data_IF_385058920473
#
_entry.id   IF_385058920473
#
_cell.length_a   1.000
_cell.length_b   1.000
_cell.length_c   1.000
_cell.angle_alpha   90.00
_cell.angle_beta   90.00
_cell.angle_gamma   90.00
#
_symmetry.space_group_name_H-M   'P 1'
#
loop_
_entity.id
_entity.type
_entity.pdbx_description
1 polymer ?
#
# COMPACT_ATOMS: atom_id res chain seq x y z
N UNK A 1 7.33 5.08 -20.20
CA UNK A 1 8.12 4.61 -19.88
C UNK A 1 8.42 3.54 -18.40
N UNK A 2 8.51 2.93 -18.46
CA UNK A 2 8.44 1.87 -17.10
C UNK A 2 9.76 2.02 -16.40
N UNK A 3 9.88 2.61 -15.63
CA UNK A 3 11.66 3.07 -15.31
C UNK A 3 11.83 1.77 -14.14
N UNK A 4 12.42 0.34 -14.18
CA UNK A 4 12.32 -0.87 -13.65
C UNK A 4 13.68 -0.41 -12.52
N UNK A 5 13.08 -0.16 -11.51
CA UNK A 5 14.41 0.44 -10.65
C UNK A 5 15.28 -0.31 -10.22
N UNK A 6 16.45 -0.74 -10.77
CA UNK A 6 17.49 -1.22 -10.05
C UNK A 6 17.81 -2.42 -11.70
N UNK A 7 19.73 -3.12 -10.99
CA UNK A 7 20.17 -4.78 -11.78
C UNK A 7 19.27 -5.45 -11.70
N UNK A 8 18.78 -6.00 -13.13
CA UNK A 8 17.90 -7.37 -13.03
C UNK A 8 18.65 -8.29 -12.33
N UNK A 9 17.59 -8.99 -11.74
CA UNK A 9 18.12 -9.84 -10.54
C UNK A 9 19.03 -10.86 -11.32
N UNK A 10 19.27 -11.86 -12.60
CA UNK A 10 20.16 -12.36 -13.03
C UNK A 10 21.12 -11.75 -13.11
N UNK A 11 21.56 -10.52 -13.35
CA UNK A 11 23.28 -9.73 -12.98
C UNK A 11 23.22 -9.07 -11.89
N UNK A 12 22.63 -9.56 -10.61
CA UNK A 12 23.60 -9.80 -9.78
C UNK A 12 23.69 -10.45 -8.97
N UNK A 13 25.29 -10.45 -8.32
CA UNK A 13 26.31 -11.70 -8.04
C UNK A 13 25.33 -12.14 -6.51
N UNK A 14 25.39 -13.11 -6.01
CA UNK A 14 24.76 -14.26 -4.82
C UNK A 14 24.82 -13.30 -3.62
N UNK A 15 25.80 -13.01 -3.15
CA UNK A 15 25.57 -11.98 -1.74
C UNK A 15 24.43 -10.82 -2.37
N UNK A 16 24.53 -10.30 -3.14
CA UNK A 16 23.69 -9.22 -3.52
C UNK A 16 22.07 -9.98 -3.67
N UNK A 17 22.09 -10.69 -4.52
CA UNK A 17 20.87 -11.49 -4.47
C UNK A 17 20.03 -11.71 -2.97
N UNK A 18 20.67 -12.50 -2.25
CA UNK A 18 20.71 -12.93 -0.40
C UNK A 18 19.93 -11.23 -0.14
N UNK A 19 21.44 -10.22 -0.36
CA UNK A 19 20.98 -9.34 0.78
C UNK A 19 19.35 -8.62 -0.06
N UNK A 20 19.35 -8.22 -0.72
CA UNK A 20 17.87 -7.67 -1.57
C UNK A 20 16.89 -8.48 -1.40
N UNK A 21 16.87 -9.84 -1.38
CA UNK A 21 15.93 -10.72 -1.00
C UNK A 21 15.41 -10.50 0.41
N UNK A 22 16.52 -10.91 1.40
CA UNK A 22 16.20 -10.29 2.73
C UNK A 22 15.33 -8.72 3.16
N UNK A 23 15.86 -8.04 2.38
CA UNK A 23 15.35 -6.45 2.71
C UNK A 23 14.01 -6.31 1.65
N UNK A 24 13.49 -7.06 0.79
CA UNK A 24 12.10 -7.22 0.41
C UNK A 24 11.33 -7.96 1.07
N UNK A 25 11.67 -9.04 1.65
CA UNK A 25 11.11 -9.76 2.85
C UNK A 25 10.37 -8.85 3.85
N UNK A 26 11.41 -8.16 4.58
CA UNK A 26 11.77 -7.06 5.45
C UNK A 26 10.41 -5.96 5.26
N UNK A 27 10.62 -5.38 4.32
CA UNK A 27 9.31 -4.52 3.67
C UNK A 27 8.06 -4.40 3.61
N UNK A 28 7.56 -6.25 2.89
CA UNK A 28 6.28 -6.41 2.21
C UNK A 28 5.45 -6.15 2.99
N UNK A 29 5.79 -6.23 4.60
CA UNK A 29 3.84 -6.21 5.62
C UNK A 29 3.84 -4.71 5.12
N UNK A 30 5.07 -3.75 5.31
CA UNK A 30 4.81 -2.65 5.55
C UNK A 30 4.19 -2.23 3.85
N UNK A 31 4.77 -2.60 3.06
CA UNK A 31 4.18 -2.14 1.48
C UNK A 31 2.80 -2.36 1.26
N UNK A 32 2.30 -3.65 1.65
CA UNK A 32 0.86 -3.85 1.74
C UNK A 32 0.16 -3.09 2.54
N UNK A 33 0.47 -2.63 3.50
CA UNK A 33 -0.44 -2.23 4.31
C UNK A 33 -0.54 -0.77 4.74
N UNK A 34 0.41 0.18 3.95
CA UNK A 34 0.60 1.23 3.58
C UNK A 34 1.60 2.27 2.20
N UNK A 35 2.09 1.05 1.52
CA UNK A 35 2.02 1.40 -0.21
C UNK A 35 1.33 2.07 -1.01
N UNK A 36 1.15 2.63 -2.11
CA UNK A 36 0.38 2.83 -3.12
C UNK A 36 0.01 1.32 -3.59
N UNK A 37 -1.18 1.25 -4.18
CA UNK A 37 -1.01 0.34 -5.07
C UNK A 37 0.17 0.00 -6.31
N UNK A 38 0.36 1.21 -6.77
CA UNK A 38 1.90 1.40 -7.61
C UNK A 38 3.16 0.66 -6.79
N UNK A 39 3.18 1.18 -5.55
CA UNK A 39 4.10 0.40 -4.72
C UNK A 39 4.67 -0.79 -4.34
N UNK A 40 2.96 -1.40 -4.25
CA UNK A 40 2.93 -2.65 -4.12
C UNK A 40 2.97 -3.35 -4.96
N UNK A 41 2.50 -3.16 -6.19
CA UNK A 41 2.69 -3.20 -7.45
C UNK A 41 4.08 -3.91 -7.94
N UNK A 42 4.81 -2.83 -7.73
CA UNK A 42 6.44 -3.11 -7.89
C UNK A 42 7.35 -3.34 -7.12
N UNK A 43 6.75 -3.71 -6.01
CA UNK A 43 7.78 -4.52 -4.70
C UNK A 43 7.65 -5.83 -4.92
N UNK A 44 6.56 -6.23 -5.38
CA UNK A 44 5.75 -7.63 -5.39
C UNK A 44 6.88 -7.79 -6.81
N UNK A 45 6.70 -7.48 -7.65
CA UNK A 45 7.18 -7.69 -9.01
C UNK A 45 8.95 -7.99 -8.59
N UNK A 46 9.80 -6.83 -7.69
CA UNK A 46 10.99 -7.18 -7.47
C UNK A 46 11.01 -8.21 -6.40
N UNK A 47 10.58 -8.65 -5.46
CA UNK A 47 10.31 -9.84 -5.08
C UNK A 47 10.09 -10.88 -5.37
N UNK A 48 9.45 -11.53 -6.75
CA UNK A 48 8.82 -12.83 -7.59
C UNK A 48 10.32 -12.60 -8.02
N UNK A 49 10.98 -11.62 -8.91
CA UNK A 49 12.21 -11.49 -9.61
C UNK A 49 13.26 -11.83 -8.83
N UNK A 50 13.44 -11.82 -7.78
CA UNK A 50 14.42 -12.15 -6.69
C UNK A 50 14.43 -13.32 -6.43
N UNK A 51 13.54 -14.12 -5.59
CA UNK A 51 13.04 -15.20 -5.32
C UNK A 51 13.00 -16.26 -6.73
N UNK A 52 12.70 -15.93 -8.02
CA UNK A 52 13.06 -16.70 -8.86
C UNK A 52 14.29 -16.80 -9.60
N UNK A 53 15.11 -15.73 -9.22
CA UNK A 53 16.35 -16.04 -9.59
C UNK A 53 17.28 -17.10 -8.73
N UNK A 54 17.13 -16.43 -6.90
CA UNK A 54 17.04 -17.39 -5.67
C UNK A 54 17.21 -18.94 -6.24
N UNK A 55 15.85 -19.31 -6.47
CA UNK A 55 15.24 -20.50 -6.47
C UNK A 55 16.40 -20.85 -8.41
N UNK A 56 16.49 -19.99 -8.87
CA UNK A 56 17.35 -20.54 -10.51
C UNK A 56 18.82 -21.52 -10.02
N UNK A 57 19.26 -20.54 -8.84
CA UNK A 57 21.20 -20.45 -8.64
C UNK A 57 20.70 -21.58 -7.16
N UNK A 58 19.84 -21.89 -6.24
CA UNK A 58 20.15 -22.56 -5.45
C UNK A 58 18.69 -23.90 -5.52
N UNK A 59 18.57 -25.05 -6.75
CA UNK A 59 17.76 -25.59 -6.96
C UNK A 59 17.24 -26.51 -5.59
N UNK A 60 18.90 -26.95 -4.69
CA UNK A 60 18.76 -27.88 -3.88
C UNK A 60 18.06 -27.15 -2.20
N UNK A 61 18.03 -25.89 -2.25
CA UNK A 61 17.76 -25.45 -0.85
C UNK A 61 16.37 -25.03 -0.60
N UNK A 62 15.32 -25.69 -1.82
CA UNK A 62 14.07 -26.12 -1.58
C UNK A 62 13.73 -27.00 -0.70
N UNK A 63 13.53 -26.52 0.37
CA UNK A 63 13.05 -27.99 1.32
C UNK A 63 11.62 -28.63 0.10
N UNK A 64 12.10 -29.66 -0.51
CA UNK A 64 11.28 -30.63 -0.86
C UNK A 64 10.31 -31.12 0.22
N UNK A 65 9.69 -30.18 0.73
CA UNK A 65 8.51 -30.71 2.03
C UNK A 65 7.62 -31.69 1.36
N UNK A 66 7.86 -33.18 1.51
CA UNK A 66 6.90 -34.09 1.51
C UNK A 66 7.64 -35.46 1.34
N UNK A 67 7.66 -35.69 2.24
CA UNK A 67 8.67 -36.90 2.34
C UNK A 67 7.10 -38.33 2.55
N UNK A 68 7.64 -38.90 1.37
CA UNK A 68 6.47 -39.77 1.35
C UNK A 68 6.24 -40.01 0.07
N UNK A 69 6.86 -40.92 -0.86
CA UNK A 69 6.61 -41.88 -1.80
C UNK A 69 4.94 -41.30 -2.92
N UNK A 70 5.23 -40.15 -3.12
CA UNK A 70 3.95 -40.10 -4.44
C UNK A 70 5.15 -39.09 -5.82
N UNK A 71 5.22 -40.35 -6.82
CA UNK A 71 5.89 -39.42 -7.36
C UNK A 71 5.22 -38.07 -8.08
N UNK A 72 6.12 -37.54 -8.20
CA UNK A 72 6.16 -36.10 -9.10
C UNK A 72 4.99 -35.67 -10.12
N UNK A 73 4.32 -34.97 -9.84
CA UNK A 73 3.04 -34.93 -10.68
C UNK A 73 3.61 -34.98 -12.19
N UNK A 74 2.23 -35.56 -12.79
CA UNK A 74 2.61 -36.28 -14.03
C UNK A 74 2.43 -33.94 -14.50
N UNK A 75 2.78 -34.50 -15.85
CA UNK A 75 2.18 -32.92 -17.00
C UNK A 75 1.32 -32.64 -16.60
N UNK A 76 0.39 -33.70 -16.83
CA UNK A 76 -1.04 -33.30 -16.93
C UNK A 76 -1.84 -32.70 -15.55
N UNK A 77 -1.11 -33.56 -14.55
CA UNK A 77 -1.39 -32.87 -13.35
C UNK A 77 -1.05 -31.60 -12.97
N UNK A 78 -0.41 -31.06 -13.38
CA UNK A 78 0.45 -29.72 -13.47
C UNK A 78 -0.45 -28.74 -14.25
N UNK A 79 -0.53 -29.55 -15.55
CA UNK A 79 -1.57 -28.46 -16.37
C UNK A 79 -2.89 -28.34 -15.95
N UNK A 80 -3.75 -29.49 -15.04
CA UNK A 80 -4.47 -29.32 -14.86
C UNK A 80 -4.95 -28.64 -13.54
N UNK A 81 -3.70 -28.17 -12.42
CA UNK A 81 -3.85 -27.20 -11.76
C UNK A 81 -3.43 -26.02 -12.10
N UNK A 82 -2.57 -25.87 -12.59
CA UNK A 82 -2.45 -24.39 -13.84
C UNK A 82 -3.90 -23.91 -14.23
N UNK A 83 -4.67 -24.86 -14.63
CA UNK A 83 -5.70 -24.28 -15.43
C UNK A 83 -6.82 -23.99 -14.57
N UNK A 84 -6.78 -24.93 -13.31
CA UNK A 84 -7.48 -24.50 -12.23
C UNK A 84 -7.35 -23.17 -11.46
N UNK A 85 -6.64 -22.92 -11.25
CA UNK A 85 -5.85 -21.69 -10.85
C UNK A 85 -6.09 -20.64 -11.34
N UNK A 86 -5.76 -20.21 -12.91
CA UNK A 86 -6.23 -19.08 -13.51
C UNK A 86 -7.38 -18.92 -13.96
N UNK A 87 -8.64 -20.37 -13.40
CA UNK A 87 -10.07 -20.28 -13.75
C UNK A 87 -10.92 -19.55 -13.00
N UNK A 88 -10.17 -19.51 -11.54
CA UNK A 88 -10.25 -19.24 -10.20
C UNK A 88 -9.90 -17.67 -10.05
N UNK A 89 -8.62 -17.71 -10.51
CA UNK A 89 -8.40 -15.75 -10.21
C UNK A 89 -9.67 -14.87 -11.35
N UNK A 90 -9.37 -15.81 -12.89
CA UNK A 90 -10.26 -15.42 -13.67
C UNK A 90 -11.69 -15.11 -13.35
N UNK A 91 -12.44 -15.88 -12.67
CA UNK A 91 -14.06 -15.91 -12.08
C UNK A 91 -13.20 -15.17 -11.18
N UNK A 92 -12.90 -14.82 -10.24
CA UNK A 92 -12.61 -13.45 -8.81
C UNK A 92 -12.99 -12.40 -9.53
N UNK A 93 -11.86 -12.07 -11.02
CA UNK A 93 -12.29 -10.97 -11.57
C UNK A 93 -12.89 -9.99 -11.95
N UNK A 94 -13.65 -11.45 -12.55
CA UNK A 94 -14.98 -11.28 -13.58
C UNK A 94 -16.36 -10.72 -12.86
N UNK A 95 -16.37 -11.80 -11.26
CA UNK A 95 -17.02 -11.52 -10.22
C UNK A 95 -17.02 -10.05 -9.18
N UNK A 96 -15.82 -9.54 -9.11
CA UNK A 96 -15.73 -8.35 -8.92
C UNK A 96 -16.26 -7.27 -9.55
N UNK A 97 -17.81 -7.03 -8.90
CA UNK A 97 -18.31 -5.66 -9.39
C UNK A 97 -17.57 -4.86 -9.16
N UNK A 98 -17.33 -3.82 -10.34
CA UNK A 98 -16.60 -2.72 -10.41
C UNK A 98 -17.09 -1.79 -8.95
N UNK A 99 -16.15 -2.16 -8.08
CA UNK A 99 -16.54 -1.34 -6.79
C UNK A 99 -17.26 -0.13 -7.11
N UNK A 100 -18.91 -0.22 -6.83
CA UNK A 100 -19.59 1.17 -7.45
C UNK A 100 -18.81 2.21 -7.43
N UNK A 101 -18.52 3.31 -8.13
CA UNK A 101 -17.47 4.17 -8.34
C UNK A 101 -18.38 4.82 -7.20
N UNK A 102 -18.28 4.78 -5.87
CA UNK A 102 -19.41 5.62 -4.95
C UNK A 102 -19.94 6.88 -5.49
N UNK A 103 -21.08 6.80 -5.58
CA UNK A 103 -21.78 7.77 -6.82
C UNK A 103 -20.94 8.86 -6.54
N UNK A 104 -20.39 9.31 -7.56
CA UNK A 104 -19.22 10.89 -7.39
C UNK A 104 -19.44 11.49 -6.64
N UNK A 105 -19.22 11.02 -5.47
CA UNK A 105 -19.42 12.07 -4.31
C UNK A 105 -19.15 13.53 -4.18
N UNK A 106 -20.54 14.15 -5.02
CA UNK A 106 -20.55 15.07 -4.96
C UNK A 106 -19.09 16.08 -4.72
N UNK A 107 -18.10 16.25 -5.61
CA UNK A 107 -16.28 16.44 -4.78
C UNK A 107 -16.63 17.21 -3.77
N UNK A 108 -16.30 16.13 -2.60
CA UNK A 108 -16.92 16.51 -1.20
C UNK A 108 -15.48 17.95 -1.34
N UNK A 109 -16.71 19.46 -1.26
CA UNK A 109 -16.31 20.82 -0.68
C UNK A 109 -14.91 20.37 -0.08
N UNK A 110 -13.53 20.99 -1.28
CA UNK A 110 -12.23 20.99 -0.12
C UNK A 110 -12.13 21.59 1.33
N UNK A 111 -13.36 22.44 1.27
CA UNK A 111 -13.44 22.61 2.60
C UNK A 111 -13.94 21.77 3.32
N UNK A 112 -15.44 21.43 3.07
CA UNK A 112 -15.62 20.76 4.22
C UNK A 112 -14.53 19.19 4.43
N UNK A 113 -13.81 18.42 3.29
CA UNK A 113 -13.08 17.24 3.57
C UNK A 113 -12.02 18.39 4.55
N UNK A 114 -11.58 19.00 4.58
CA UNK A 114 -10.85 20.18 5.22
C UNK A 114 -11.17 19.81 6.90
N UNK A 115 -12.26 20.13 6.66
CA UNK A 115 -12.86 20.42 8.25
C UNK A 115 -13.35 19.08 8.40
N UNK A 116 -13.47 18.04 7.72
CA UNK A 116 -13.71 16.77 8.13
C UNK A 116 -12.38 16.58 8.86
N UNK A 117 -11.39 16.69 7.82
CA UNK A 117 -9.90 15.66 8.09
C UNK A 117 -9.62 16.57 10.04
N UNK A 118 -9.89 18.30 9.85
CA UNK A 118 -9.25 18.66 11.26
C UNK A 118 -10.51 18.01 12.55
N UNK A 119 -11.68 17.86 12.04
CA UNK A 119 -12.41 17.44 13.07
C UNK A 119 -12.18 15.96 13.57
N UNK A 120 -11.74 15.07 12.85
CA UNK A 120 -10.51 13.81 13.20
C UNK A 120 -9.01 13.94 13.97
N UNK A 121 -8.82 15.42 13.84
CA UNK A 121 -7.77 15.35 14.32
C UNK A 121 -8.23 15.87 16.25
N UNK A 122 -8.90 16.69 16.10
CA UNK A 122 -9.37 17.18 17.69
C UNK A 122 -10.12 15.93 18.08
N UNK A 123 -10.54 15.18 17.65
CA UNK A 123 -11.50 13.68 18.00
C UNK A 123 -10.06 13.03 18.70
N UNK A 124 -9.02 13.00 18.26
CA UNK A 124 -7.88 12.15 18.63
C UNK A 124 -6.78 12.89 19.94
N UNK A 125 -6.83 11.65 20.82
CA UNK A 125 -6.27 11.92 22.09
C UNK A 125 -5.03 12.90 21.79
N UNK A 126 -5.21 14.10 22.61
CA UNK A 126 -4.05 15.79 22.59
C UNK A 126 -3.93 16.05 20.92
N UNK A 127 -5.31 15.87 20.38
CA UNK A 127 -5.29 16.58 19.08
C UNK A 127 -4.18 15.85 18.20
N UNK A 128 -3.49 14.77 17.91
CA UNK A 128 -2.34 14.10 17.33
C UNK A 128 -2.65 12.90 16.87
N UNK A 129 -2.32 13.14 15.47
CA UNK A 129 -2.58 11.81 14.61
C UNK A 129 -1.10 11.17 14.06
N UNK A 130 -0.82 9.94 13.93
CA UNK A 130 -0.02 9.14 13.24
C UNK A 130 0.09 9.69 11.58
N UNK A 131 1.16 10.05 11.17
CA UNK A 131 1.78 10.53 9.65
C UNK A 131 0.35 9.82 8.69
N UNK A 132 0.64 9.08 9.05
CA UNK A 132 0.03 7.49 7.75
C UNK A 132 -1.10 7.34 7.82
N UNK A 133 -1.77 7.69 9.10
CA UNK A 133 -3.17 7.21 9.44
C UNK A 133 -3.74 9.02 8.66
N UNK A 134 -3.01 10.07 9.40
CA UNK A 134 -3.53 11.55 8.77
C UNK A 134 -3.97 11.28 7.46
N UNK A 135 -2.73 10.66 6.36
CA UNK A 135 -2.67 10.60 5.10
C UNK A 135 -3.85 9.25 4.44
N UNK A 136 -4.03 8.45 5.30
CA UNK A 136 -5.12 7.47 4.48
C UNK A 136 -6.48 8.50 4.74
N UNK A 137 -6.79 9.00 5.94
CA UNK A 137 -8.08 9.29 6.35
C UNK A 137 -8.25 11.05 5.13
N UNK A 138 -7.65 11.40 4.62
CA UNK A 138 -7.29 12.39 3.72
C UNK A 138 -7.70 11.51 2.76
N UNK A 139 -7.24 10.90 2.21
CA UNK A 139 -7.41 9.65 0.87
C UNK A 139 -8.74 9.63 0.71
N UNK A 140 -9.07 9.15 2.20
CA UNK A 140 -10.72 8.55 1.96
C UNK A 140 -11.97 9.87 1.70
N UNK A 141 -11.25 11.01 2.12
CA UNK A 141 -12.34 12.59 2.55
C UNK A 141 -11.99 12.85 1.05
N UNK A 142 -10.81 13.03 0.21
CA UNK A 142 -10.98 13.68 -0.87
C UNK A 142 -9.33 13.08 -1.77
N UNK A 143 -9.70 11.82 -2.32
CA UNK A 143 -8.78 10.81 -3.07
C UNK A 143 -7.92 11.86 -3.69
N UNK A 144 -7.34 12.73 -4.44
CA UNK A 144 -7.15 13.58 -5.55
C UNK A 144 -6.29 14.31 -5.01
N UNK A 145 -6.97 14.93 -3.44
CA UNK A 145 -6.02 16.08 -2.73
C UNK A 145 -4.67 15.63 -2.14
N UNK A 146 -4.04 16.77 -2.17
CA UNK A 146 -3.02 17.74 -1.24
C UNK A 146 -3.34 18.15 0.00
N UNK A 147 -4.44 17.48 0.74
CA UNK A 147 -5.03 17.97 2.11
C UNK A 147 -4.48 18.22 2.90
N UNK A 148 -3.61 17.50 3.65
CA UNK A 148 -2.82 17.44 4.27
C UNK A 148 -1.52 17.91 4.00
N UNK A 149 -0.98 18.69 2.72
CA UNK A 149 0.11 19.04 2.46
C UNK A 149 -0.80 20.82 2.51
N UNK A 150 -1.45 20.86 2.34
CA UNK A 150 -2.03 21.96 2.42
C UNK A 150 -2.31 22.60 3.74
N UNK A 151 -2.48 22.28 4.76
CA UNK A 151 -2.52 22.03 6.21
C UNK A 151 -1.21 22.87 7.23
N UNK A 152 0.29 22.33 6.65
CA UNK A 152 1.11 22.51 6.94
C UNK A 152 1.19 24.11 6.16
N UNK A 153 0.87 24.49 5.48
CA UNK A 153 1.54 25.87 4.49
C UNK A 153 0.16 26.84 4.69
N UNK A 154 -0.46 26.58 5.25
CA UNK A 154 -1.78 27.93 5.21
C UNK A 154 -0.95 28.72 6.79
N UNK A 155 -1.33 29.80 6.45
CA UNK A 155 -0.64 31.25 7.64
C UNK A 155 -2.35 31.32 8.52
N UNK A 156 -2.05 31.10 9.76
CA UNK A 156 -0.94 30.43 10.20
C UNK A 156 -1.44 28.93 9.93
N UNK A 157 -0.47 27.81 9.88
CA UNK A 157 -0.88 26.49 9.76
C UNK A 157 -1.34 25.91 10.68
N UNK A 158 -2.36 24.82 9.89
CA UNK A 158 -3.25 24.20 11.11
C UNK A 158 -3.49 22.99 11.85
N UNK A 159 -1.98 22.08 11.34
CA UNK A 159 -1.28 21.00 11.34
C UNK A 159 0.43 21.27 11.42
N UNK A 160 0.87 20.80 12.98
CA UNK A 160 2.81 20.75 12.55
C UNK A 160 3.32 19.31 12.87
N UNK A 161 3.77 19.12 12.44
CA UNK A 161 4.98 17.91 12.24
C UNK A 161 6.20 17.65 13.77
N UNK A 162 5.62 16.47 14.17
CA UNK A 162 6.28 16.08 15.35
C UNK A 162 6.56 14.90 14.58
N UNK A 163 7.89 14.48 14.78
CA UNK A 163 8.24 13.26 14.35
C UNK A 163 7.29 12.84 13.32
N UNK A 164 6.91 11.22 13.74
CA UNK A 164 5.80 10.41 12.99
C UNK A 164 4.31 11.04 13.58
N UNK A 165 4.10 12.15 14.19
CA UNK A 165 2.69 12.84 14.60
C UNK A 165 2.46 13.50 13.97
N UNK A 166 1.23 13.77 14.02
CA UNK A 166 0.66 15.26 13.15
C UNK A 166 -0.23 16.11 14.19
N UNK A 167 -0.19 16.96 14.09
CA UNK A 167 -0.37 17.86 15.80
C UNK A 167 -1.53 19.03 15.36
N UNK A 168 -3.00 18.87 15.78
CA UNK A 168 -3.43 19.76 15.66
C UNK A 168 -2.98 21.11 16.31
N UNK A 169 -2.98 22.51 15.66
CA UNK A 169 -2.48 23.48 16.43
C UNK A 169 -3.76 24.58 16.60
N UNK A 170 -3.67 25.45 17.74
CA UNK A 170 -4.47 26.05 18.17
C UNK A 170 -5.33 26.82 16.85
N UNK A 171 -4.86 27.48 15.87
CA UNK A 171 -5.37 27.94 14.81
C UNK A 171 -5.86 27.01 14.00
N UNK A 172 -5.73 25.75 14.05
CA UNK A 172 -6.35 24.60 13.40
C UNK A 172 -7.83 24.68 14.26
N UNK A 173 -8.04 24.56 15.59
CA UNK A 173 -8.83 24.20 16.05
C UNK A 173 -9.96 25.70 16.00
N UNK A 174 -9.39 26.69 15.83
CA UNK A 174 -10.21 28.08 15.79
C UNK A 174 -10.64 28.19 14.55
N UNK A 175 -9.89 27.33 13.45
CA UNK A 175 -10.39 27.50 11.91
C UNK A 175 -11.49 26.45 11.99
N UNK A 176 -11.56 25.11 13.17
CA UNK A 176 -12.75 24.17 12.91
C UNK A 176 -13.53 25.03 13.63
N UNK A 177 -13.42 25.50 14.40
CA UNK A 177 -14.84 26.47 15.07
C UNK A 177 -15.85 26.86 14.70
N UNK A 178 -14.47 27.65 13.18
CA UNK A 178 -15.69 28.93 12.28
C UNK A 178 -16.00 27.69 11.22
N UNK A 179 -15.77 26.59 11.09
CA UNK A 179 -16.27 25.44 9.72
C UNK A 179 -16.54 24.55 10.43
N UNK A 180 -17.88 24.76 10.78
CA UNK A 180 -18.31 22.82 11.66
C UNK A 180 -18.96 22.49 10.50
N UNK A 181 -18.38 20.86 10.48
CA UNK A 181 -18.79 19.90 9.63
C UNK A 181 -20.03 19.53 10.48
N UNK A 182 -21.03 19.83 9.44
CA UNK A 182 -22.61 19.10 9.34
C UNK A 182 -23.02 17.88 10.00
N UNK A 183 -23.58 17.43 10.74
CA UNK A 183 -23.97 16.39 11.43
C UNK A 183 -24.46 15.15 10.73
#
# INVERSE_FOLDING_TARGET
MTDRPGIPARELSDEELERQGVHAHAMRHWVFLHGTAEQFRTHTERMLELEQEYLRRHPQRTWQGSGGDTAAPSRDDRIRDLVQTFSRAITALLDEEPSAAAPSRDRTDPEQAQAALLRRFADAPGGRMHKLEAHQIARQLAPDSHLVARLYRQDPPLLQAERDMRVLTDAGREWLDRHPVPA
#
